data_IF_083062932890
#
_entry.id   IF_083062932890
#
_cell.length_a   1.000
_cell.length_b   1.000
_cell.length_c   1.000
_cell.angle_alpha   90.00
_cell.angle_beta   90.00
_cell.angle_gamma   90.00
#
_symmetry.space_group_name_H-M   'P 1'
#
loop_
_entity.id
_entity.type
_entity.pdbx_description
1 polymer ?
#
# COMPACT_ATOMS: atom_id res chain seq x y z
N UNK A 1 -21.04 -1.36 -36.27
CA UNK A 1 -21.79 -0.80 -35.22
C UNK A 1 -21.54 0.44 -35.30
N UNK A 2 -22.31 1.78 -35.42
CA UNK A 2 -21.82 3.24 -35.23
C UNK A 2 -21.42 3.92 -34.62
N UNK A 3 -20.28 4.77 -34.83
CA UNK A 3 -19.79 5.68 -33.44
C UNK A 3 -20.51 5.97 -32.61
N UNK A 4 -21.91 6.55 -32.83
CA UNK A 4 -22.75 7.27 -32.34
C UNK A 4 -23.32 6.44 -31.09
N UNK A 5 -23.81 5.08 -31.16
CA UNK A 5 -24.23 4.04 -30.96
C UNK A 5 -23.42 3.44 -29.90
N UNK A 6 -22.00 3.23 -30.31
CA UNK A 6 -20.63 3.21 -29.22
C UNK A 6 -20.62 4.51 -28.22
N UNK A 7 -20.94 5.60 -28.88
CA UNK A 7 -21.18 6.81 -27.64
C UNK A 7 -22.17 6.42 -26.53
N UNK A 8 -23.32 6.27 -26.97
CA UNK A 8 -24.54 6.13 -26.34
C UNK A 8 -24.40 4.71 -24.70
N UNK A 9 -23.48 3.57 -25.87
CA UNK A 9 -23.40 3.01 -24.31
C UNK A 9 -22.19 3.05 -23.33
N UNK A 10 -21.37 3.80 -23.87
CA UNK A 10 -20.40 4.47 -23.33
C UNK A 10 -20.91 5.40 -22.51
N UNK A 11 -21.98 6.03 -23.04
CA UNK A 11 -21.82 7.52 -21.95
C UNK A 11 -23.22 6.77 -20.93
N UNK A 12 -23.72 5.44 -20.83
CA UNK A 12 -24.68 4.84 -20.20
C UNK A 12 -24.05 4.12 -19.38
N UNK A 13 -22.61 3.34 -19.55
CA UNK A 13 -21.65 2.50 -19.00
C UNK A 13 -21.09 4.17 -17.80
N UNK A 14 -20.95 5.62 -18.12
CA UNK A 14 -20.33 6.08 -17.65
C UNK A 14 -21.25 7.45 -16.79
N UNK A 15 -22.25 7.34 -17.06
CA UNK A 15 -23.12 8.17 -16.26
C UNK A 15 -23.03 8.32 -14.62
N UNK A 16 -23.33 9.31 -13.62
CA UNK A 16 -22.50 9.09 -12.48
C UNK A 16 -23.52 7.67 -11.59
N UNK A 17 -24.52 7.30 -11.90
CA UNK A 17 -25.41 6.31 -11.47
C UNK A 17 -24.63 4.77 -12.05
N UNK A 18 -24.03 5.02 -13.06
CA UNK A 18 -23.05 3.39 -13.41
C UNK A 18 -21.40 3.51 -13.07
N UNK A 19 -20.93 4.43 -12.87
CA UNK A 19 -19.88 4.79 -12.47
C UNK A 19 -19.75 4.56 -10.52
N UNK A 20 -19.57 3.45 -10.60
CA UNK A 20 -19.13 2.42 -9.47
C UNK A 20 -17.93 3.85 -8.37
N UNK A 21 -17.47 4.58 -9.39
CA UNK A 21 -17.05 5.28 -8.19
C UNK A 21 -17.46 5.56 -6.80
N UNK A 22 -19.04 5.48 -6.95
CA UNK A 22 -19.72 6.19 -5.50
C UNK A 22 -19.77 4.88 -4.53
N UNK A 23 -19.98 3.61 -4.90
CA UNK A 23 -20.27 2.64 -4.35
C UNK A 23 -18.79 2.17 -3.32
N UNK A 24 -17.96 2.49 -4.01
CA UNK A 24 -16.74 2.58 -3.03
C UNK A 24 -16.74 3.44 -2.05
N UNK A 25 -17.50 4.85 -2.07
CA UNK A 25 -17.74 5.67 -1.19
C UNK A 25 -18.93 5.27 -0.02
N UNK A 26 -19.53 4.46 -0.79
CA UNK A 26 -21.14 3.44 0.15
C UNK A 26 -20.73 1.89 -0.16
N UNK A 27 -19.96 1.62 0.14
CA UNK A 27 -19.66 -0.02 -0.27
C UNK A 27 -20.96 -0.81 0.66
N UNK A 28 -21.97 -1.13 -0.46
CA UNK A 28 -23.25 -2.11 0.36
C UNK A 28 -22.48 -3.81 0.86
N UNK A 29 -20.89 -3.67 1.06
CA UNK A 29 -20.36 -4.98 1.36
C UNK A 29 -19.23 -5.03 2.44
N UNK A 30 -19.15 -3.47 3.41
CA UNK A 30 -18.69 -3.55 4.57
C UNK A 30 -17.33 -2.79 4.49
N UNK A 31 -16.78 -2.02 4.12
CA UNK A 31 -15.45 -1.02 3.72
C UNK A 31 -14.61 -1.51 2.52
N UNK A 32 -13.47 -0.70 2.83
CA UNK A 32 -12.29 -0.81 1.98
C UNK A 32 -11.12 -2.01 1.91
N UNK A 33 -11.74 -2.75 3.12
CA UNK A 33 -10.50 -3.84 3.56
C UNK A 33 -10.94 -5.09 2.68
N UNK A 34 -11.90 -5.33 2.43
CA UNK A 34 -12.15 -6.90 1.30
C UNK A 34 -11.56 -6.46 0.19
N UNK A 35 -11.25 -5.11 -0.66
CA UNK A 35 -10.81 -4.66 -1.75
C UNK A 35 -9.53 -5.19 -1.84
N UNK A 36 -9.03 -4.52 -0.71
CA UNK A 36 -7.55 -4.88 0.01
C UNK A 36 -7.45 -5.72 0.11
N UNK A 37 -7.81 -6.91 0.73
CA UNK A 37 -7.51 -8.54 1.19
C UNK A 37 -7.28 -8.97 0.16
N UNK A 38 -8.27 -8.74 -1.18
CA UNK A 38 -7.91 -9.51 -2.61
C UNK A 38 -6.73 -9.33 -2.90
N UNK A 39 -6.55 -7.99 -3.16
CA UNK A 39 -4.85 -7.71 -3.88
C UNK A 39 -4.01 -8.53 -3.23
N UNK A 40 -4.05 -8.17 -1.75
CA UNK A 40 -2.77 -8.92 -1.09
C UNK A 40 -3.14 -10.36 -1.38
N UNK A 41 -4.59 -11.04 -1.47
CA UNK A 41 -4.27 -12.40 -1.68
C UNK A 41 -3.71 -13.14 -3.06
N UNK A 42 -3.75 -11.96 -4.30
CA UNK A 42 -3.47 -12.33 -5.45
C UNK A 42 -1.78 -12.00 -5.54
N UNK A 43 -0.86 -11.19 -4.24
CA UNK A 43 0.17 -11.00 -4.64
C UNK A 43 0.76 -11.90 -3.77
N UNK A 44 0.26 -12.41 -2.79
CA UNK A 44 0.55 -13.90 -2.44
C UNK A 44 0.80 -15.13 -3.25
N UNK A 45 -0.22 -14.93 -4.18
CA UNK A 45 -0.13 -15.84 -4.73
C UNK A 45 0.53 -15.92 -6.30
N UNK A 46 1.15 -14.64 -6.74
CA UNK A 46 2.10 -14.76 -7.36
C UNK A 46 3.62 -14.87 -7.26
N UNK A 47 3.97 -14.40 -5.38
CA UNK A 47 5.02 -15.23 -4.83
C UNK A 47 5.06 -16.70 -4.93
N UNK A 48 4.48 -17.11 -4.48
CA UNK A 48 4.29 -18.63 -3.99
C UNK A 48 3.88 -19.81 -5.67
N UNK A 49 3.31 -18.97 -6.60
CA UNK A 49 3.48 -20.08 -7.93
C UNK A 49 4.98 -19.39 -8.79
N UNK A 50 5.56 -18.48 -9.09
CA UNK A 50 6.38 -17.61 -9.61
C UNK A 50 7.62 -17.45 -8.64
N UNK A 51 7.76 -17.21 -7.72
CA UNK A 51 9.19 -16.74 -7.16
C UNK A 51 9.51 -17.53 -5.91
N UNK A 52 8.66 -18.93 -5.65
CA UNK A 52 9.15 -19.76 -4.26
C UNK A 52 10.65 -20.26 -5.33
N UNK A 53 11.81 -20.01 -4.48
CA UNK A 53 12.89 -21.18 -4.53
C UNK A 53 12.70 -22.22 -3.91
N UNK A 54 13.59 -23.48 -4.41
CA UNK A 54 13.48 -24.60 -4.03
C UNK A 54 14.84 -24.58 -3.80
N UNK A 55 15.43 -26.12 -3.12
CA UNK A 55 16.67 -26.47 -3.13
C UNK A 55 17.72 -26.80 -4.00
N UNK A 56 17.10 -26.80 -5.20
CA UNK A 56 17.50 -27.11 -6.68
C UNK A 56 17.44 -25.58 -6.99
N UNK A 57 16.57 -24.59 -7.17
CA UNK A 57 16.54 -23.62 -7.70
C UNK A 57 16.12 -22.39 -7.36
N UNK A 58 16.89 -21.58 -7.49
CA UNK A 58 16.66 -20.01 -6.97
C UNK A 58 16.26 -19.13 -8.13
N UNK A 59 15.00 -18.58 -7.96
CA UNK A 59 14.27 -17.66 -8.10
C UNK A 59 14.07 -16.31 -7.60
N UNK A 60 15.16 -15.49 -7.76
CA UNK A 60 14.96 -14.41 -7.22
C UNK A 60 13.53 -13.25 -7.96
N UNK A 61 13.34 -12.57 -6.97
CA UNK A 61 11.82 -11.65 -6.91
C UNK A 61 12.31 -9.93 -7.11
N UNK A 62 12.33 -9.80 -7.90
CA UNK A 62 12.62 -7.69 -8.02
C UNK A 62 11.06 -6.93 -6.90
N UNK A 63 11.97 -7.26 -5.80
CA UNK A 63 10.66 -6.39 -4.73
C UNK A 63 10.19 -5.48 -5.18
N UNK A 64 11.25 -4.54 -5.70
CA UNK A 64 10.78 -2.87 -5.75
C UNK A 64 9.26 -2.74 -7.31
N UNK A 65 9.55 -3.51 -7.87
CA UNK A 65 8.61 -3.54 -9.39
C UNK A 65 6.95 -4.23 -8.74
N UNK A 66 7.44 -5.59 -7.77
CA UNK A 66 5.94 -5.76 -7.37
C UNK A 66 5.23 -4.95 -6.26
N UNK A 67 6.12 -4.47 -6.01
CA UNK A 67 5.78 -3.30 -4.77
C UNK A 67 4.55 -2.05 -5.38
N UNK A 68 5.32 -1.69 -6.30
CA UNK A 68 4.11 -0.68 -7.49
C UNK A 68 3.67 -1.43 -8.43
N UNK A 69 3.68 -2.80 -8.31
CA UNK A 69 2.57 -3.15 -9.13
C UNK A 69 0.96 -3.72 -8.20
N UNK A 70 1.53 -3.78 -7.22
CA UNK A 70 0.43 -3.72 -5.75
C UNK A 70 -0.17 -2.50 -5.46
N UNK A 71 0.64 -1.31 -5.07
CA UNK A 71 0.21 0.04 -5.06
C UNK A 71 -1.10 0.26 -6.24
N UNK A 72 -0.31 0.39 -7.61
CA UNK A 72 -0.90 0.37 -8.63
C UNK A 72 -2.83 -0.58 -8.75
N UNK A 73 -2.41 -1.79 -8.59
CA UNK A 73 -3.91 -2.95 -8.24
C UNK A 73 -4.73 -2.28 -7.30
N UNK A 74 -4.04 -2.34 -6.32
CA UNK A 74 -5.30 -1.40 -4.86
C UNK A 74 -5.78 -0.03 -5.29
N UNK A 75 -4.85 1.02 -5.99
CA UNK A 75 -5.38 2.15 -6.55
C UNK A 75 -6.67 2.00 -7.10
N UNK A 76 -6.40 1.30 -8.34
CA UNK A 76 -7.78 1.23 -9.35
C UNK A 76 -8.63 0.09 -8.90
N UNK A 77 -8.36 -0.62 -7.77
CA UNK A 77 -9.37 -2.00 -7.76
C UNK A 77 -10.44 0.22 -6.76
N UNK A 78 -9.63 0.16 -6.20
CA UNK A 78 -10.51 1.14 -4.90
C UNK A 78 -11.15 1.87 -6.00
N UNK A 79 -10.24 2.71 -6.92
CA UNK A 79 -11.26 3.82 -8.20
C UNK A 79 -12.01 3.42 -8.81
N UNK A 80 -12.20 1.92 -9.21
CA UNK A 80 -12.69 1.99 -10.59
C UNK A 80 -13.09 0.61 -10.27
N UNK A 81 -13.40 0.11 -9.15
CA UNK A 81 -13.99 -1.72 -8.85
C UNK A 81 -13.51 -2.61 -9.78
N UNK A 82 -12.23 -3.01 -10.41
CA UNK A 82 -11.38 -3.60 -10.88
C UNK A 82 -9.94 -3.01 -10.90
N UNK A 83 -8.96 -3.77 -10.54
CA UNK A 83 -7.54 -3.50 -10.33
C UNK A 83 -7.22 -3.92 -12.27
N UNK A 84 -6.24 -3.01 -12.50
CA UNK A 84 -5.61 -3.05 -13.92
C UNK A 84 -4.64 -4.27 -13.96
N UNK A 85 -4.68 -5.53 -13.04
CA UNK A 85 -4.03 -6.42 -13.41
C UNK A 85 -2.59 -6.57 -13.63
N UNK A 86 -1.52 -5.79 -12.78
CA UNK A 86 -0.52 -5.56 -12.71
C UNK A 86 0.13 -6.95 -12.59
N UNK A 87 -0.18 -7.45 -10.68
CA UNK A 87 0.08 -8.21 -10.67
C UNK A 87 -0.18 -9.94 -10.97
N UNK A 88 -1.33 -9.71 -11.80
CA UNK A 88 -1.45 -10.94 -12.42
C UNK A 88 -0.90 -11.48 -14.02
N UNK A 89 -0.59 -10.25 -14.59
CA UNK A 89 0.36 -10.65 -15.65
C UNK A 89 1.59 -10.49 -14.97
N UNK A 90 2.49 -10.08 -13.67
CA UNK A 90 3.44 -9.92 -14.07
C UNK A 90 4.89 -9.02 -14.77
N UNK A 91 3.86 -8.50 -15.94
CA UNK A 91 4.66 -7.73 -16.37
C UNK A 91 4.41 -6.08 -16.49
N UNK A 92 5.63 -5.68 -16.63
CA UNK A 92 5.44 -3.86 -16.69
C UNK A 92 4.79 -3.02 -17.58
N UNK A 93 4.48 -1.95 -17.70
CA UNK A 93 3.26 -1.79 -18.60
C UNK A 93 3.86 -0.75 -19.58
N UNK A 94 5.27 -1.18 -20.03
CA UNK A 94 6.06 -0.74 -20.94
C UNK A 94 5.65 -1.18 -22.27
N UNK A 95 4.39 -2.22 -22.13
CA UNK A 95 3.84 -2.85 -22.89
C UNK A 95 2.89 -1.81 -23.85
N UNK A 96 2.67 -0.84 -23.75
CA UNK A 96 1.97 0.41 -24.39
C UNK A 96 1.63 0.43 -25.62
N UNK A 97 2.13 -0.86 -26.51
CA UNK A 97 2.35 -0.75 -27.76
C UNK A 97 1.08 -1.87 -27.93
N UNK A 98 0.49 -3.02 -27.37
CA UNK A 98 -0.20 -4.28 -27.59
C UNK A 98 -1.57 -4.59 -26.92
N UNK A 99 -1.96 -3.46 -25.38
CA UNK A 99 -2.79 -2.76 -25.01
C UNK A 99 -3.78 -1.66 -25.40
N UNK A 100 -3.54 -1.33 -26.61
CA UNK A 100 -3.96 -0.40 -27.21
C UNK A 100 -5.83 -0.48 -27.32
N UNK A 101 -6.46 -1.28 -27.53
CA UNK A 101 -7.80 -0.79 -27.02
C UNK A 101 -8.50 -0.91 -26.07
N UNK A 102 -8.17 -1.17 -24.81
CA UNK A 102 -8.28 -1.12 -23.39
C UNK A 102 -8.10 0.25 -22.85
N UNK A 103 -6.70 0.30 -22.85
CA UNK A 103 -5.86 1.76 -21.86
C UNK A 103 -6.57 2.75 -22.65
N UNK A 104 -7.14 2.82 -23.74
CA UNK A 104 -7.14 3.86 -24.69
C UNK A 104 -8.47 4.83 -24.16
N UNK A 105 -9.43 3.59 -23.97
CA UNK A 105 -11.00 4.55 -23.70
C UNK A 105 -10.70 5.18 -22.26
N UNK A 106 -9.99 3.80 -21.33
CA UNK A 106 -9.88 4.42 -19.78
C UNK A 106 -9.16 5.77 -19.64
N UNK A 107 -7.99 5.93 -20.72
CA UNK A 107 -6.80 7.05 -20.44
C UNK A 107 -8.00 8.43 -21.38
N UNK A 108 -8.41 7.95 -21.90
CA UNK A 108 -9.34 9.20 -22.48
C UNK A 108 -11.11 9.61 -21.69
N UNK A 109 -10.84 8.52 -20.80
CA UNK A 109 -12.07 8.86 -19.84
C UNK A 109 -11.58 9.68 -18.58
N UNK A 110 -10.43 9.20 -18.23
CA UNK A 110 -9.24 9.63 -17.05
C UNK A 110 -8.82 10.87 -17.61
N UNK A 111 -8.93 11.24 -18.59
CA UNK A 111 -8.30 12.43 -19.37
C UNK A 111 -9.62 13.78 -19.67
N UNK A 112 -10.71 13.38 -19.40
CA UNK A 112 -12.05 14.08 -19.68
C UNK A 112 -12.37 14.15 -18.22
N UNK A 113 -12.16 13.82 -17.34
CA UNK A 113 -12.98 14.12 -16.02
C UNK A 113 -11.90 14.23 -14.50
N UNK A 114 -10.20 13.80 -15.34
CA UNK A 114 -9.81 13.46 -14.01
C UNK A 114 -8.22 13.83 -14.00
N UNK A 115 -7.85 15.29 -14.19
CA UNK A 115 -6.59 15.65 -14.29
C UNK A 115 -6.05 15.43 -12.62
N UNK A 116 -7.04 15.72 -11.47
CA UNK A 116 -6.72 15.62 -10.03
C UNK A 116 -6.97 14.22 -9.75
N UNK A 117 -7.62 13.47 -10.39
CA UNK A 117 -7.84 11.96 -9.71
C UNK A 117 -6.34 11.21 -10.41
N UNK A 118 -5.67 11.51 -11.66
CA UNK A 118 -4.61 11.20 -12.21
C UNK A 118 -3.30 11.17 -11.03
N UNK A 119 -3.29 12.21 -11.08
CA UNK A 119 -3.09 13.29 -9.44
C UNK A 119 -2.26 12.52 -8.24
N UNK A 120 -3.62 11.89 -7.94
CA UNK A 120 -3.74 11.09 -6.64
C UNK A 120 -3.22 9.54 -6.64
N UNK A 121 -4.02 9.52 -8.09
CA UNK A 121 -3.67 7.73 -8.39
C UNK A 121 -2.07 7.40 -8.36
N UNK A 122 -1.19 8.36 -8.87
CA UNK A 122 0.31 8.71 -9.43
C UNK A 122 1.07 8.85 -7.54
N UNK A 123 0.18 9.63 -7.11
CA UNK A 123 1.24 10.49 -5.85
C UNK A 123 0.97 9.31 -4.83
N UNK A 124 -0.47 8.27 -5.04
CA UNK A 124 -0.76 7.38 -3.87
C UNK A 124 -0.04 6.27 -3.93
N UNK A 125 0.48 6.02 -5.24
CA UNK A 125 0.70 4.17 -5.99
C UNK A 125 2.37 4.59 -5.45
N UNK A 126 2.97 5.70 -5.91
CA UNK A 126 4.46 5.65 -5.09
C UNK A 126 5.09 5.83 -3.79
N UNK A 127 3.87 6.49 -3.12
CA UNK A 127 4.42 6.81 -1.52
C UNK A 127 4.12 5.23 -1.05
N UNK A 128 2.55 4.39 -1.30
CA UNK A 128 2.28 3.24 -0.87
C UNK A 128 3.58 2.30 -0.77
N UNK A 129 3.86 2.28 -2.36
CA UNK A 129 4.94 1.10 -2.74
C UNK A 129 5.88 1.42 -2.31
N UNK A 130 6.70 2.83 -1.68
CA UNK A 130 7.83 3.11 -1.01
C UNK A 130 7.60 2.96 0.19
N UNK A 131 6.45 2.81 0.90
CA UNK A 131 6.44 2.24 2.78
C UNK A 131 6.03 0.47 2.70
N UNK A 132 5.87 -0.31 1.66
CA UNK A 132 5.90 -1.52 1.82
C UNK A 132 7.09 -1.93 1.28
N UNK A 133 8.13 -0.94 0.22
CA UNK A 133 9.20 -1.90 0.07
C UNK A 133 9.98 -1.44 1.26
N UNK A 134 10.06 -0.22 1.95
CA UNK A 134 10.76 0.28 2.48
C UNK A 134 10.90 -0.66 3.89
N UNK A 135 9.27 -1.22 4.45
CA UNK A 135 9.24 -2.58 5.63
C UNK A 135 9.50 -3.29 5.24
N UNK A 136 9.70 -3.81 4.56
CA UNK A 136 10.49 -5.07 3.94
C UNK A 136 11.67 -5.10 3.88
N UNK A 137 12.33 -4.40 3.04
CA UNK A 137 14.01 -3.92 2.98
C UNK A 137 14.17 -3.79 4.93
N UNK A 138 13.60 -3.11 5.43
CA UNK A 138 14.43 -3.52 6.83
C UNK A 138 14.21 -4.84 7.09
N UNK A 139 12.82 -5.25 7.47
CA UNK A 139 12.42 -6.34 8.26
C UNK A 139 13.45 -7.79 7.42
N UNK A 140 13.93 -7.77 6.50
CA UNK A 140 14.94 -8.70 6.01
C UNK A 140 16.14 -8.04 5.93
N UNK A 141 16.98 -7.29 6.23
CA UNK A 141 18.38 -6.72 6.52
C UNK A 141 18.27 -7.11 8.08
N UNK A 142 17.29 -6.66 9.05
CA UNK A 142 17.20 -6.98 10.04
C UNK A 142 16.69 -8.18 11.11
N UNK A 143 16.78 -9.04 10.97
CA UNK A 143 16.26 -10.53 11.64
C UNK A 143 15.63 -10.53 12.81
N UNK A 144 16.50 -10.30 13.56
CA UNK A 144 15.99 -9.65 14.56
C UNK A 144 14.54 -8.36 14.83
N UNK A 145 14.02 -7.84 14.11
CA UNK A 145 12.63 -7.49 14.35
C UNK A 145 11.92 -8.34 13.24
N UNK A 146 12.18 -8.87 12.53
CA UNK A 146 11.38 -9.90 11.60
C UNK A 146 11.17 -11.03 12.75
N UNK A 147 11.27 -11.77 13.31
CA UNK A 147 11.61 -12.83 14.18
C UNK A 147 10.73 -11.83 15.34
N UNK A 148 10.94 -10.75 16.34
CA UNK A 148 9.98 -10.09 17.25
C UNK A 148 8.27 -10.22 16.54
N UNK A 149 8.51 -9.51 15.14
CA UNK A 149 7.19 -9.53 14.51
C UNK A 149 6.04 -10.56 14.26
N UNK A 150 6.96 -11.77 13.87
CA UNK A 150 6.95 -13.25 13.56
C UNK A 150 6.15 -13.55 15.03
N UNK A 151 6.79 -13.54 15.86
CA UNK A 151 6.43 -13.83 17.43
C UNK A 151 5.02 -13.11 18.12
N UNK A 152 5.32 -11.94 17.44
CA UNK A 152 3.76 -11.13 18.24
C UNK A 152 2.64 -11.72 17.54
N UNK A 153 2.83 -11.97 16.11
CA UNK A 153 1.85 -12.57 15.06
C UNK A 153 1.10 -13.88 15.32
N UNK A 154 2.41 -14.66 15.37
CA UNK A 154 2.06 -16.16 16.02
C UNK A 154 1.12 -16.28 17.49
N UNK A 155 1.51 -15.34 18.66
CA UNK A 155 0.96 -15.02 19.61
C UNK A 155 -0.27 -14.34 19.69
N UNK A 156 -0.58 -13.88 18.56
CA UNK A 156 -1.95 -13.12 18.50
C UNK A 156 -2.92 -14.12 17.39
N UNK A 157 -2.18 -15.02 16.57
CA UNK A 157 -3.07 -16.31 16.35
C UNK A 157 -3.07 -17.56 17.64
N UNK A 158 -2.11 -17.62 18.34
CA UNK A 158 -2.59 -18.67 19.04
C UNK A 158 -3.67 -18.46 20.02
N UNK A 159 -3.94 -17.09 20.52
CA UNK A 159 -4.68 -16.49 21.26
C UNK A 159 -6.05 -15.95 20.48
N UNK A 160 -6.20 -16.41 19.66
CA UNK A 160 -7.64 -16.12 18.51
C UNK A 160 -7.74 -14.60 18.37
N UNK A 161 -6.80 -13.95 18.07
CA UNK A 161 -7.12 -12.61 17.84
C UNK A 161 -7.03 -11.70 16.51
N UNK A 162 -6.18 -12.83 16.33
CA UNK A 162 -5.89 -12.68 14.47
C UNK A 162 -7.30 -13.75 13.59
N UNK A 163 -7.68 -12.49 12.88
CA UNK A 163 -8.28 -13.84 11.87
C UNK A 163 -7.71 -13.97 10.51
N UNK A 164 -8.07 -14.85 9.63
CA UNK A 164 -7.25 -14.61 7.92
C UNK A 164 -8.79 -14.43 7.07
N UNK A 165 -8.72 -13.32 6.34
CA UNK A 165 -7.65 -12.24 6.57
C UNK A 165 -7.60 -11.53 7.96
N UNK A 166 -6.86 -10.95 8.55
CA UNK A 166 -6.80 -10.29 9.57
C UNK A 166 -7.55 -8.78 9.28
N UNK A 167 -8.27 -8.37 10.21
CA UNK A 167 -9.54 -7.07 9.94
C UNK A 167 -8.15 -5.89 10.47
N UNK A 168 -8.36 -4.58 9.92
CA UNK A 168 -7.47 -3.28 10.46
C UNK A 168 -7.43 -3.11 11.77
N UNK A 169 -9.01 -3.20 12.61
CA UNK A 169 -9.24 -3.24 14.51
C UNK A 169 -8.02 -4.36 14.70
N UNK A 170 -7.95 -5.70 14.33
CA UNK A 170 -7.30 -6.26 14.88
C UNK A 170 -5.81 -6.01 14.79
N UNK A 171 -5.08 -5.53 13.42
CA UNK A 171 -3.92 -4.83 13.36
C UNK A 171 -2.97 -3.69 13.84
N UNK A 172 -4.48 -2.84 14.02
CA UNK A 172 -4.12 -1.74 15.28
C UNK A 172 -3.66 -2.52 16.88
N UNK A 173 -4.13 -3.30 17.34
CA UNK A 173 -3.79 -3.71 18.37
C UNK A 173 -2.90 -4.64 18.88
N UNK A 174 -1.11 -4.71 17.46
CA UNK A 174 -0.45 -5.15 17.35
C UNK A 174 0.49 -4.45 17.23
N UNK A 175 1.08 -3.92 19.08
CA UNK A 175 2.06 -3.07 18.73
C UNK A 175 3.45 -3.09 18.37
N UNK A 176 4.13 -4.11 18.42
CA UNK A 176 5.32 -3.93 17.25
C UNK A 176 5.18 -4.07 16.16
N UNK A 177 3.94 -4.58 15.40
CA UNK A 177 3.29 -3.99 14.02
C UNK A 177 3.15 -2.83 13.72
N UNK A 178 2.69 -2.03 14.50
CA UNK A 178 2.58 -0.56 14.19
C UNK A 178 4.01 0.02 14.94
N UNK A 179 4.97 -0.10 15.13
CA UNK A 179 6.19 0.22 16.12
C UNK A 179 6.84 0.09 14.48
N UNK A 180 7.03 -0.78 13.36
CA UNK A 180 7.63 -1.41 12.38
C UNK A 180 6.91 -0.64 11.31
N UNK A 181 6.24 -0.40 11.24
CA UNK A 181 5.18 0.33 10.68
C UNK A 181 5.71 2.10 10.61
N UNK A 182 5.68 2.58 11.70
CA UNK A 182 5.83 3.50 11.99
C UNK A 182 7.26 4.35 12.12
N UNK A 183 7.84 3.38 12.23
CA UNK A 183 9.67 3.34 12.44
C UNK A 183 9.86 3.21 10.40
N UNK A 184 9.16 2.46 9.44
CA UNK A 184 9.38 2.26 8.27
C UNK A 184 9.36 4.03 7.77
N UNK A 185 8.37 4.19 8.54
CA UNK A 185 7.72 5.76 7.69
C UNK A 185 9.27 6.25 7.82
N UNK A 186 9.49 6.60 8.79
CA UNK A 186 10.48 8.13 9.64
C UNK A 186 11.83 7.02 8.91
N UNK A 187 12.27 6.33 8.62
CA UNK A 187 13.19 6.27 7.47
C UNK A 187 13.07 5.59 6.01
N UNK A 188 11.92 6.56 5.62
CA UNK A 188 12.12 6.38 4.06
C UNK A 188 12.56 7.39 3.54
N UNK A 189 12.95 7.33 2.19
CA UNK A 189 13.96 8.52 1.81
C UNK A 189 13.26 9.73 1.52
N UNK A 190 12.10 9.65 1.10
CA UNK A 190 11.27 11.05 1.04
C UNK A 190 10.81 11.85 2.61
N UNK A 191 10.97 11.06 3.37
CA UNK A 191 10.31 11.49 4.86
C UNK A 191 11.97 11.57 5.81
N UNK A 192 13.30 10.94 5.59
CA UNK A 192 14.44 11.02 6.23
C UNK A 192 14.87 12.68 6.37
N UNK A 193 14.12 13.45 5.56
CA UNK A 193 14.06 14.89 6.33
C UNK A 193 13.42 15.21 6.98
N UNK A 194 12.22 15.13 7.48
CA UNK A 194 11.06 14.83 8.82
C UNK A 194 11.87 14.32 9.58
N UNK A 195 12.40 12.87 10.08
CA UNK A 195 13.00 12.28 10.99
C UNK A 195 14.42 13.51 11.25
N UNK A 196 15.57 13.85 10.62
CA UNK A 196 16.28 15.17 10.52
C UNK A 196 16.18 15.80 10.97
N UNK A 197 14.91 16.58 10.97
CA UNK A 197 14.55 17.84 11.37
C UNK A 197 13.77 17.71 13.05
N UNK A 198 13.81 15.83 13.36
CA UNK A 198 13.24 15.60 14.53
C UNK A 198 14.30 15.07 15.23
N UNK A 199 15.52 15.12 15.26
CA UNK A 199 16.44 14.39 16.35
C UNK A 199 16.37 15.06 17.14
N UNK A 200 15.85 16.22 17.75
CA UNK A 200 15.31 16.43 19.49
C UNK A 200 14.20 15.18 20.01
N UNK A 201 13.40 14.78 19.21
CA UNK A 201 12.57 14.01 19.01
C UNK A 201 12.87 12.28 19.37
N UNK A 202 13.73 11.91 18.48
CA UNK A 202 14.16 10.47 18.10
C UNK A 202 15.87 10.52 18.97
N UNK A 203 16.78 11.21 19.21
CA UNK A 203 17.95 11.32 19.64
C UNK A 203 18.88 10.95 18.39
N UNK A 204 19.83 10.84 19.02
CA UNK A 204 21.08 10.10 17.94
C UNK A 204 20.77 9.15 16.83
N UNK A 205 20.08 7.68 17.44
CA UNK A 205 19.75 6.70 16.97
C UNK A 205 18.79 7.29 15.67
N UNK A 206 18.31 8.12 15.22
CA UNK A 206 17.33 8.49 14.07
C UNK A 206 17.89 7.73 12.82
N UNK A 207 18.80 7.91 12.38
CA UNK A 207 19.09 7.23 10.95
C UNK A 207 19.05 5.54 11.28
N UNK A 208 19.04 4.91 12.76
CA UNK A 208 18.62 3.76 12.63
C UNK A 208 17.74 2.96 12.86
N UNK A 209 17.32 2.05 11.86
CA UNK A 209 15.59 0.68 12.07
C UNK A 209 15.31 0.62 13.46
N UNK A 210 14.63 1.25 14.72
CA UNK A 210 14.35 0.67 15.51
C UNK A 210 13.62 0.98 15.95
N UNK A 211 12.62 -0.49 15.61
CA UNK A 211 11.05 -0.43 16.37
C UNK A 211 10.61 -0.49 17.46
N UNK A 212 11.56 -0.83 18.30
CA UNK A 212 11.94 -0.87 20.13
C UNK A 212 11.88 0.26 20.65
N UNK A 213 12.20 1.76 20.10
CA UNK A 213 11.79 3.00 20.06
C UNK A 213 10.47 3.36 20.29
N UNK A 214 9.96 2.76 19.69
CA UNK A 214 8.59 3.50 19.97
C UNK A 214 7.61 2.84 20.76
N UNK A 215 8.24 1.62 21.18
CA UNK A 215 7.76 0.72 22.27
C UNK A 215 8.30 1.50 23.79
N UNK A 216 9.71 2.15 24.03
CA UNK A 216 10.00 2.46 25.20
C UNK A 216 9.82 3.98 24.85
N UNK A 217 9.21 4.83 24.09
CA UNK A 217 8.77 6.17 24.17
C UNK A 217 7.48 6.20 24.57
N UNK A 218 6.82 4.76 24.31
CA UNK A 218 4.95 4.52 25.10
C UNK A 218 5.18 4.85 26.39
N UNK A 219 6.06 4.75 27.39
CA UNK A 219 5.96 5.45 28.36
C UNK A 219 6.00 6.66 28.94
N UNK A 220 6.29 7.18 28.19
CA UNK A 220 6.91 8.81 28.13
C UNK A 220 5.91 9.74 27.00
N UNK A 221 4.39 9.77 27.40
CA UNK A 221 3.37 10.94 26.18
C UNK A 221 3.86 11.73 25.49
N UNK A 222 5.11 12.38 26.06
CA UNK A 222 5.05 13.99 25.87
C UNK A 222 6.29 13.41 24.65
N UNK A 223 7.34 12.69 24.57
CA UNK A 223 7.90 12.40 23.72
C UNK A 223 7.76 11.39 22.67
N UNK A 224 6.51 10.59 22.68
CA UNK A 224 5.78 9.69 21.73
C UNK A 224 5.02 10.63 21.18
N UNK A 225 4.37 11.69 21.61
CA UNK A 225 3.24 12.36 21.00
C UNK A 225 4.63 13.51 20.15
N UNK A 226 5.72 14.09 20.75
CA UNK A 226 6.66 14.32 19.69
C UNK A 226 7.21 13.36 18.34
N UNK A 227 7.40 12.11 18.57
CA UNK A 227 7.33 11.43 17.47
C UNK A 227 6.31 10.95 16.60
N UNK A 228 5.36 10.79 17.04
CA UNK A 228 4.03 10.84 16.15
C UNK A 228 3.86 12.32 15.35
N UNK A 229 4.02 13.35 15.86
CA UNK A 229 3.95 14.27 15.38
C UNK A 229 5.23 14.63 14.05
N UNK A 230 5.81 14.41 14.31
CA UNK A 230 7.52 14.20 13.24
C UNK A 230 6.99 13.31 12.17
N UNK A 231 6.71 12.14 12.36
CA UNK A 231 5.80 11.43 11.31
C UNK A 231 4.99 11.81 10.61
N UNK A 232 3.99 12.51 11.61
CA UNK A 232 2.50 12.96 10.61
C UNK A 232 2.76 13.94 9.84
N UNK A 233 3.97 14.62 9.70
CA UNK A 233 4.26 15.82 9.03
C UNK A 233 4.44 15.25 7.67
N UNK A 234 4.87 14.00 7.32
CA UNK A 234 4.71 13.39 5.98
C UNK A 234 3.53 13.36 5.77
N UNK A 235 2.39 13.37 5.68
CA UNK A 235 1.01 13.49 5.63
C UNK A 235 0.13 15.08 5.45
N UNK A 236 1.10 15.88 5.61
CA UNK A 236 1.16 17.44 5.98
C UNK A 236 0.24 17.82 7.00
N UNK A 237 0.16 19.46 7.48
CA UNK A 237 -0.08 20.07 8.67
C UNK A 237 -0.40 21.20 7.84
N UNK A 238 -1.81 21.50 8.05
CA UNK A 238 -2.31 23.17 7.88
C UNK A 238 -3.63 22.62 6.53
N UNK A 239 -4.50 23.54 6.82
CA UNK A 239 -5.75 23.67 5.25
C UNK A 239 -4.88 24.02 4.25
N UNK A 240 -4.92 22.78 3.17
CA UNK A 240 -4.35 23.46 2.17
C UNK A 240 -5.96 23.11 1.09
#
# INVERSE_FOLDING_TARGET
>A
MRYDDLRKEYREKLSPRSSRYFECAGCENGGFEPCVDKIVARFVSLVESRYMSTSNEFRPMEFSHKSQYFALDVISELSFGEALGFLANNEYLFGYVATNNLVFPYLRFMLNILSTLVEQTIAGSDSTATAVRITMLYLLNIPASLIALRREMDNGIAQGRISSPIRDSEARQLPYLQAVIREAHNNAPFLIWCGQCGKDAFGCDVDVFRPECWLEAAEDEERFGAMCGVVDLAFGHGRF
#
